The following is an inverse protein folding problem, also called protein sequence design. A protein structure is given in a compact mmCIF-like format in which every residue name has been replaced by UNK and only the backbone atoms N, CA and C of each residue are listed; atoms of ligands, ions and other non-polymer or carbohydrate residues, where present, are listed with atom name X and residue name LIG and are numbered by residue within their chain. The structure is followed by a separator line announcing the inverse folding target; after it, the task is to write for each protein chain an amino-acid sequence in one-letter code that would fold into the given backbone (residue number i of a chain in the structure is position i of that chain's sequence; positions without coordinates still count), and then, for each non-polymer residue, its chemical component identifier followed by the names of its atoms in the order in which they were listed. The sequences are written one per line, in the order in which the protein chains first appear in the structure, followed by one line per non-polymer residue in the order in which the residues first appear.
data_IF_061913817457
#
_entry.id   IF_061913817457
#
_cell.length_a   1.000
_cell.length_b   1.000
_cell.length_c   1.000
_cell.angle_alpha   90.00
_cell.angle_beta   90.00
_cell.angle_gamma   90.00
#
_symmetry.space_group_name_H-M   'P 1'
#
loop_
_entity.id
_entity.type
_entity.pdbx_description
1 polymer ?
#
# COMPACT_ATOMS: atom_id res chain seq x y z
N UNK A 1 2.55 -21.79 22.62
CA UNK A 1 3.16 -22.43 21.41
C UNK A 1 3.54 -20.83 20.67
N UNK A 2 4.87 -19.98 20.64
CA UNK A 2 5.54 -19.03 20.54
C UNK A 2 4.90 -18.72 18.68
N UNK A 3 4.12 -18.38 18.27
CA UNK A 3 3.57 -17.85 16.87
C UNK A 3 4.54 -17.02 16.54
N UNK A 4 5.65 -17.36 15.78
CA UNK A 4 6.61 -16.29 15.83
C UNK A 4 6.71 -16.41 14.26
N UNK A 5 7.09 -15.17 13.31
CA UNK A 5 7.86 -15.59 12.28
C UNK A 5 8.86 -16.06 12.08
N UNK A 6 9.63 -17.31 10.99
CA UNK A 6 10.31 -17.74 10.95
C UNK A 6 11.67 -16.87 10.43
N UNK A 7 13.10 -16.92 10.30
CA UNK A 7 14.15 -16.43 9.47
C UNK A 7 14.08 -15.48 8.15
N UNK A 8 12.89 -16.87 7.12
CA UNK A 8 12.95 -16.86 5.92
C UNK A 8 11.57 -15.85 5.93
N UNK A 9 10.79 -16.00 6.65
CA UNK A 9 9.32 -14.81 6.55
C UNK A 9 9.39 -13.45 6.90
N UNK A 10 10.80 -13.37 7.76
CA UNK A 10 11.21 -12.19 8.11
C UNK A 10 11.92 -11.26 7.01
N UNK A 11 12.89 -11.63 6.15
CA UNK A 11 13.85 -11.65 5.09
C UNK A 11 12.28 -11.85 3.84
N UNK A 12 11.63 -12.33 3.69
CA UNK A 12 10.09 -11.92 2.41
C UNK A 12 9.81 -10.82 3.05
N UNK A 13 9.56 -10.70 4.32
CA UNK A 13 8.71 -9.21 4.76
C UNK A 13 9.58 -8.25 4.50
N UNK A 14 10.49 -8.42 4.79
CA UNK A 14 11.56 -7.31 4.31
C UNK A 14 11.76 -6.80 3.00
N UNK A 15 11.55 -7.37 1.65
CA UNK A 15 11.27 -7.06 1.03
C UNK A 15 9.95 -6.55 0.21
N UNK A 16 9.07 -6.05 1.57
CA UNK A 16 8.04 -5.20 1.57
C UNK A 16 8.26 -4.18 2.20
N UNK A 17 9.06 -4.14 2.72
CA UNK A 17 10.16 -2.75 3.93
C UNK A 17 9.52 -3.04 5.64
N UNK A 18 9.37 -4.25 5.56
CA UNK A 18 9.43 -4.21 7.09
C UNK A 18 10.91 -4.42 7.70
N UNK A 19 10.84 -4.04 8.61
CA UNK A 19 12.08 -3.47 9.74
C UNK A 19 12.07 -3.73 10.82
N UNK A 20 12.90 -4.65 11.66
CA UNK A 20 13.20 -4.71 13.17
C UNK A 20 13.79 -3.19 13.87
N UNK A 21 14.66 -2.83 12.75
CA UNK A 21 15.46 -0.97 13.36
C UNK A 21 14.34 -0.31 13.54
N UNK A 22 14.47 0.87 14.68
CA UNK A 22 14.18 1.87 14.91
C UNK A 22 14.96 3.09 14.46
N UNK A 23 14.62 3.99 13.72
CA UNK A 23 15.56 5.14 13.28
C UNK A 23 14.96 6.43 14.14
N UNK A 24 16.31 7.19 14.19
CA UNK A 24 15.91 8.38 14.80
C UNK A 24 16.00 9.46 13.47
N UNK A 25 14.29 9.70 12.99
CA UNK A 25 13.90 11.15 11.89
C UNK A 25 13.12 11.44 12.41
N UNK A 26 13.06 12.98 12.01
CA UNK A 26 12.08 13.86 12.01
C UNK A 26 10.63 13.19 11.47
N UNK A 27 10.67 12.67 10.71
CA UNK A 27 9.27 12.11 9.96
C UNK A 27 9.50 10.58 10.67
N UNK A 28 10.07 9.92 11.51
CA UNK A 28 9.27 8.48 12.15
C UNK A 28 8.37 8.64 12.98
N UNK A 29 7.50 8.36 12.87
CA UNK A 29 6.24 8.01 13.81
C UNK A 29 5.11 7.06 14.04
N UNK A 30 4.38 7.10 14.86
CA UNK A 30 3.27 5.44 15.57
C UNK A 30 2.15 6.17 13.86
N UNK A 31 1.57 4.89 13.45
CA UNK A 31 0.77 4.97 12.53
C UNK A 31 -0.61 5.87 13.45
N UNK A 32 -0.94 5.70 14.94
CA UNK A 32 -1.84 6.49 15.45
C UNK A 32 -1.93 7.54 15.31
N UNK A 33 -0.78 7.90 15.26
CA UNK A 33 -0.16 9.44 15.56
C UNK A 33 -1.18 10.30 13.75
N UNK A 34 -1.54 9.49 13.01
CA UNK A 34 -2.57 10.36 12.13
C UNK A 34 -3.58 10.13 12.61
N UNK A 35 -4.46 9.70 13.25
CA UNK A 35 -5.50 9.79 13.93
C UNK A 35 -5.41 11.03 14.93
N UNK A 36 -4.34 11.45 15.40
CA UNK A 36 -4.58 12.97 16.53
C UNK A 36 -4.42 14.14 15.75
N UNK A 37 -5.23 15.26 15.57
CA UNK A 37 -5.54 15.80 15.03
C UNK A 37 -3.76 16.96 14.86
N UNK A 38 -3.27 17.26 15.62
CA UNK A 38 -2.34 18.11 15.93
C UNK A 38 -1.37 17.41 15.61
N UNK A 39 -0.97 16.01 15.64
CA UNK A 39 0.06 15.27 15.31
C UNK A 39 0.58 14.77 13.76
N UNK A 40 -1.02 14.96 13.25
CA UNK A 40 -1.51 14.26 12.05
C UNK A 40 -0.98 15.63 10.80
N UNK A 41 -1.56 16.68 11.47
CA UNK A 41 -0.66 18.05 10.94
C UNK A 41 0.87 17.90 10.97
N UNK A 42 1.69 17.85 12.08
CA UNK A 42 3.05 17.89 12.26
C UNK A 42 3.27 17.00 10.79
N UNK A 43 3.06 15.73 10.95
CA UNK A 43 2.97 14.71 10.10
C UNK A 43 2.88 14.97 8.80
N UNK A 44 2.05 15.58 7.98
CA UNK A 44 1.83 15.92 6.67
C UNK A 44 2.85 16.89 6.38
N UNK A 45 2.63 18.07 7.59
CA UNK A 45 4.41 18.93 6.95
C UNK A 45 5.32 18.46 6.93
N UNK A 46 5.76 17.79 7.56
CA UNK A 46 7.14 16.85 7.71
C UNK A 46 7.40 15.55 6.51
N UNK A 47 6.22 15.80 5.93
CA UNK A 47 6.31 14.86 5.04
C UNK A 47 6.16 15.50 3.67
N UNK A 48 5.68 16.80 3.42
CA UNK A 48 5.67 17.64 2.48
C UNK A 48 7.07 17.99 2.10
N UNK A 49 7.68 18.77 3.39
CA UNK A 49 8.79 19.46 3.66
C UNK A 49 10.04 17.96 3.02
N UNK A 50 10.04 17.14 3.70
CA UNK A 50 11.04 16.13 3.06
C UNK A 50 10.70 15.09 1.48
N UNK A 51 9.41 15.45 0.82
CA UNK A 51 9.33 15.01 -0.41
C UNK A 51 9.35 16.57 -1.17
N UNK A 52 9.83 17.05 -0.61
CA UNK A 52 9.34 18.90 -1.75
C UNK A 52 8.11 18.99 -2.30
N UNK A 53 6.75 18.43 -1.92
CA UNK A 53 5.65 18.67 -2.45
C UNK A 53 5.33 19.74 -1.87
N UNK A 54 4.50 20.11 -3.47
CA UNK A 54 4.05 21.55 -3.74
C UNK A 54 2.14 22.22 -2.76
N UNK A 55 2.12 21.26 -1.62
CA UNK A 55 0.96 21.24 -1.00
C UNK A 55 0.78 19.83 -0.13
N UNK A 56 -0.03 20.02 0.60
CA UNK A 56 -0.54 18.98 1.95
C UNK A 56 -1.09 17.92 0.96
N UNK A 57 -1.79 18.09 0.26
CA UNK A 57 -2.80 17.40 -0.44
C UNK A 57 -1.91 16.72 -1.47
N UNK A 58 -0.58 16.39 -2.12
CA UNK A 58 0.40 16.03 -2.81
C UNK A 58 0.95 15.49 -1.58
N UNK A 59 1.62 15.36 -0.74
CA UNK A 59 2.11 14.83 0.47
C UNK A 59 1.05 13.49 0.82
N UNK A 60 -0.07 13.75 1.38
CA UNK A 60 -1.18 12.91 1.85
C UNK A 60 -0.96 11.81 0.83
N UNK A 61 -1.17 11.89 -0.53
CA UNK A 61 -1.61 11.57 -1.83
C UNK A 61 -0.18 10.50 -1.93
N UNK A 62 0.86 10.98 -1.62
CA UNK A 62 2.45 9.97 -1.36
C UNK A 62 2.35 9.05 -0.12
N UNK A 63 1.82 10.11 1.02
CA UNK A 63 1.95 9.31 2.15
C UNK A 63 0.99 8.04 1.88
N UNK A 64 -0.16 8.24 1.74
CA UNK A 64 -0.97 7.13 1.14
C UNK A 64 -0.43 6.26 0.53
N UNK A 65 0.31 6.65 -0.04
CA UNK A 65 1.04 5.59 -1.59
C UNK A 65 2.28 4.77 -0.35
N UNK A 66 2.80 5.07 0.09
CA UNK A 66 3.85 4.81 1.03
C UNK A 66 3.24 3.48 2.01
N UNK A 67 2.21 3.84 2.82
CA UNK A 67 1.48 3.47 3.75
C UNK A 67 0.91 2.10 3.06
N UNK A 68 0.14 1.85 1.87
CA UNK A 68 -0.31 0.68 1.28
C UNK A 68 0.99 -0.54 1.30
N UNK A 69 2.09 0.13 1.75
CA UNK A 69 3.04 -1.40 2.06
C UNK A 69 2.59 -2.29 3.02
N UNK A 70 1.98 -1.17 4.35
CA UNK A 70 1.25 -2.12 5.51
C UNK A 70 0.25 -3.01 5.18
N UNK A 71 -0.79 -3.04 4.20
CA UNK A 71 -1.64 -3.90 3.77
C UNK A 71 -1.19 -5.02 2.66
N UNK A 72 -0.12 -4.59 2.25
CA UNK A 72 1.18 -5.63 1.29
C UNK A 72 1.81 -6.64 2.00
N UNK A 73 2.22 -6.04 3.79
CA UNK A 73 3.12 -6.99 4.39
C UNK A 73 1.91 -7.75 4.96
N UNK A 74 0.62 -7.08 5.58
CA UNK A 74 -0.08 -8.32 5.97
C UNK A 74 -0.72 -9.42 4.69
N UNK A 75 -0.93 -9.05 4.13
CA UNK A 75 -1.37 -10.10 3.17
C UNK A 75 -0.54 -10.56 2.36
N UNK A 76 0.64 -10.13 2.28
CA UNK A 76 1.78 -11.21 2.05
C UNK A 76 2.19 -12.68 2.90
N UNK A 77 2.12 -12.01 4.54
CA UNK A 77 2.31 -13.30 5.41
C UNK A 77 0.75 -13.86 5.33
N UNK A 78 -0.58 -13.75 5.24
CA UNK A 78 -1.61 -14.24 4.71
C UNK A 78 -1.58 -15.27 3.20
N UNK A 79 -1.18 -14.49 2.60
CA UNK A 79 -1.37 -15.83 1.24
C UNK A 79 -0.18 -16.59 0.99
N UNK A 80 0.96 -15.97 1.61
CA UNK A 80 2.01 -17.14 1.37
C UNK A 80 2.71 -17.86 2.48
N UNK A 81 1.71 -18.10 4.00
CA UNK A 81 2.07 -18.52 5.14
C UNK A 81 1.03 -18.62 6.22
N UNK A 82 -0.31 -18.48 5.63
CA UNK A 82 -1.49 -18.48 6.16
C UNK A 82 -0.94 -17.97 7.75
N UNK A 83 -0.42 -16.53 7.94
CA UNK A 83 -0.02 -15.97 9.20
C UNK A 83 -0.72 -14.72 8.86
N UNK A 84 -1.50 -14.23 9.99
CA UNK A 84 -2.16 -13.30 10.27
C UNK A 84 -0.74 -12.23 11.62
N UNK A 85 -0.54 -10.96 10.59
CA UNK A 85 -0.04 -10.23 11.75
C UNK A 85 -0.58 -9.21 12.57
N UNK A 86 -0.61 -8.94 13.44
CA UNK A 86 -1.06 -7.63 14.50
C UNK A 86 -0.71 -6.16 13.41
N UNK A 87 -1.61 -6.02 13.19
CA UNK A 87 -1.11 -4.63 12.05
C UNK A 87 -2.53 -3.43 12.51
N UNK A 88 -2.63 -3.46 14.06
CA UNK A 88 -3.43 -2.29 15.02
C UNK A 88 -2.75 -1.18 14.83
N UNK A 89 -3.53 -0.03 14.44
CA UNK A 89 -2.96 1.64 14.50
C UNK A 89 -1.37 1.85 15.63
N UNK A 90 -2.00 0.87 16.70
CA UNK A 90 -1.33 1.32 18.01
C UNK A 90 0.42 -0.32 17.62
N UNK A 91 0.36 -0.99 16.69
CA UNK A 91 1.41 -1.80 16.91
C UNK A 91 2.49 -1.69 15.34
N UNK A 92 2.01 -0.17 14.82
CA UNK A 92 2.48 0.19 13.62
C UNK A 92 3.55 1.38 13.73
N UNK A 93 4.92 1.54 13.46
CA UNK A 93 5.81 2.72 13.19
C UNK A 93 6.38 2.68 12.03
N UNK A 94 6.29 3.62 11.30
CA UNK A 94 6.56 4.18 10.12
C UNK A 94 7.87 4.64 10.38
N UNK A 95 8.92 4.46 9.74
CA UNK A 95 10.67 4.32 9.99
C UNK A 95 10.94 5.08 9.24
N UNK A 96 11.28 6.02 8.83
CA UNK A 96 12.38 6.94 8.21
C UNK A 96 14.10 7.15 7.92
N UNK A 97 14.64 6.92 6.54
CA UNK A 97 15.93 6.46 6.71
C UNK A 97 16.25 8.24 5.84
N UNK A 98 17.10 9.16 5.97
CA UNK A 98 17.22 10.43 5.00
C UNK A 98 18.24 9.94 4.00
N UNK A 99 18.71 8.72 3.65
CA UNK A 99 19.44 7.98 2.72
C UNK A 99 18.81 8.29 0.96
N UNK A 100 17.88 8.11 0.71
CA UNK A 100 17.26 7.47 -0.02
C UNK A 100 16.77 9.20 -0.97
N UNK A 101 16.66 9.28 -2.39
CA UNK A 101 16.92 10.30 -3.24
C UNK A 101 15.14 10.09 -3.65
N UNK A 102 14.45 9.01 -3.31
CA UNK A 102 13.07 9.45 -2.81
C UNK A 102 12.52 8.68 -1.92
N UNK A 103 11.77 9.45 -0.84
CA UNK A 103 11.65 9.43 0.78
C UNK A 103 10.49 7.81 0.28
N UNK A 104 10.56 6.52 0.87
CA UNK A 104 10.25 5.31 0.86
C UNK A 104 10.55 4.87 2.50
N UNK A 105 9.59 4.88 3.18
CA UNK A 105 9.99 4.26 4.57
C UNK A 105 10.30 3.21 4.76
N UNK A 106 10.13 2.73 6.51
CA UNK A 106 10.28 1.20 6.29
C UNK A 106 9.26 0.89 7.52
N UNK A 107 8.96 -0.06 7.75
CA UNK A 107 7.16 -0.64 8.81
C UNK A 107 7.97 -1.47 9.86
N UNK A 108 8.03 -1.01 11.07
CA UNK A 108 8.28 -1.60 12.22
C UNK A 108 7.15 -1.80 13.33
N UNK A 109 6.24 -3.63 13.49
CA UNK A 109 6.00 -4.06 14.02
C UNK A 109 6.51 -3.73 15.51
N UNK A 110 5.90 -3.36 16.30
CA UNK A 110 6.10 -3.10 18.19
C UNK A 110 6.07 -4.61 18.70
N UNK A 111 4.76 -5.53 18.42
CA UNK A 111 4.79 -6.65 18.60
C UNK A 111 4.82 -7.89 17.22
N UNK A 112 5.74 -8.48 17.53
CA UNK A 112 5.87 -9.26 16.02
C UNK A 112 5.39 -10.83 16.10
N UNK A 113 4.12 -11.05 17.00
CA UNK A 113 4.22 -12.36 17.45
C UNK A 113 2.55 -12.28 15.76
N UNK A 114 2.58 -13.49 15.40
CA UNK A 114 1.56 -13.62 14.41
C UNK A 114 0.43 -15.30 14.82
N UNK A 115 -0.87 -14.81 14.11
CA UNK A 115 -1.76 -15.97 14.50
C UNK A 115 -1.52 -17.09 12.89
N UNK A 116 -1.77 -17.96 13.78
CA UNK A 116 -2.30 -19.31 12.44
C UNK A 116 -3.26 -19.38 11.86
N UNK A 117 -3.45 -19.26 10.70
CA UNK A 117 -5.04 -19.67 9.93
C UNK A 117 -5.39 -20.91 10.25
N UNK A 118 -6.57 -21.01 11.17
CA UNK A 118 -7.30 -22.63 10.85
C UNK A 118 -8.59 -22.27 9.49
N UNK A 119 -9.44 -21.73 9.93
CA UNK A 119 -10.67 -21.13 9.46
C UNK A 119 -10.31 -19.81 8.40
N UNK A 120 -9.77 -20.31 7.06
CA UNK A 120 -9.16 -19.43 6.18
C UNK A 120 -10.04 -18.85 5.71
N UNK A 121 -11.54 -18.77 5.43
CA UNK A 121 -11.98 -18.05 4.71
C UNK A 121 -12.68 -17.00 6.36
N UNK A 122 -12.93 -17.10 6.93
CA UNK A 122 -13.61 -16.52 8.13
C UNK A 122 -11.92 -15.44 8.36
N UNK A 123 -11.14 -16.37 8.51
CA UNK A 123 -10.01 -15.61 9.06
C UNK A 123 -9.34 -14.43 8.08
N UNK A 124 -9.93 -14.76 6.38
CA UNK A 124 -9.42 -13.63 5.32
C UNK A 124 -10.16 -12.72 5.91
N UNK A 125 -11.51 -12.70 6.09
CA UNK A 125 -12.78 -11.53 5.94
C UNK A 125 -12.05 -10.71 7.05
N UNK A 126 -11.93 -11.39 8.51
CA UNK A 126 -10.89 -10.44 9.92
C UNK A 126 -10.09 -9.90 9.06
N UNK A 127 -9.06 -10.82 8.51
CA UNK A 127 -7.94 -9.81 7.97
C UNK A 127 -8.28 -8.47 7.01
N UNK A 128 -8.60 -9.27 6.62
CA UNK A 128 -8.93 -7.50 5.71
C UNK A 128 -9.87 -6.87 6.26
N UNK A 129 -10.94 -6.86 7.02
CA UNK A 129 -11.54 -5.90 7.96
C UNK A 129 -10.34 -5.21 8.85
N UNK A 130 -9.37 -5.87 9.58
CA UNK A 130 -8.73 -5.30 10.50
C UNK A 130 -7.78 -4.29 9.61
N UNK A 131 -7.13 -4.46 8.02
CA UNK A 131 -6.61 -3.49 7.06
C UNK A 131 -7.69 -2.22 7.08
N UNK A 132 -8.52 -2.69 6.78
CA UNK A 132 -9.02 -1.99 5.33
C UNK A 132 -10.53 -0.86 6.25
N UNK A 133 -11.06 -1.70 6.95
CA UNK A 133 -11.26 -0.94 8.14
C UNK A 133 -11.28 -0.22 9.66
N UNK A 134 -10.60 -0.99 10.00
CA UNK A 134 -9.84 -0.58 11.53
C UNK A 134 -8.36 0.15 11.15
N UNK A 135 -7.88 -0.43 10.03
CA UNK A 135 -6.42 1.00 9.68
C UNK A 135 -6.54 1.51 8.98
N UNK A 136 -6.56 1.14 7.79
CA UNK A 136 -6.63 2.18 6.37
C UNK A 136 -7.75 3.21 6.37
N UNK A 137 -8.98 3.11 6.16
CA UNK A 137 -10.20 3.99 6.18
C UNK A 137 -10.09 5.07 7.35
N UNK A 138 -9.59 4.44 8.81
CA UNK A 138 -9.45 5.93 9.53
C UNK A 138 -8.77 7.03 9.21
N UNK A 139 -7.32 5.94 8.68
CA UNK A 139 -5.95 6.91 8.62
C UNK A 139 -6.64 7.89 7.44
N UNK A 140 -7.48 6.96 5.95
CA UNK A 140 -7.50 7.69 4.86
C UNK A 140 -9.01 8.93 5.27
N UNK A 141 -9.62 9.12 6.02
CA UNK A 141 -10.60 9.57 6.90
C UNK A 141 -9.58 11.10 7.17
N UNK A 142 -9.02 10.22 8.05
CA UNK A 142 -8.21 11.52 8.63
C UNK A 142 -7.24 12.14 7.97
N UNK A 143 -6.64 12.19 6.82
CA UNK A 143 -6.27 12.51 5.70
C UNK A 143 -6.97 13.45 5.09
N UNK A 144 -8.00 12.62 4.45
CA UNK A 144 -9.13 13.68 4.12
C UNK A 144 -9.60 14.69 4.36
N UNK A 145 -10.01 14.59 5.62
CA UNK A 145 -10.21 16.03 6.78
C UNK A 145 -9.36 16.88 6.73
N UNK A 146 -8.25 16.64 6.58
CA UNK A 146 -6.89 17.65 6.80
C UNK A 146 -6.79 18.31 5.36
N UNK A 147 -6.63 17.19 4.57
CA UNK A 147 -6.45 17.72 3.29
C UNK A 147 -6.93 18.04 1.85
N UNK A 148 -7.98 17.60 1.99
CA UNK A 148 -9.52 17.95 0.80
C UNK A 148 -9.15 16.29 -0.30
N UNK A 149 -7.95 15.77 0.28
CA UNK A 149 -7.38 14.31 -0.80
C UNK A 149 -8.89 13.66 -1.21
N UNK A 150 -9.27 13.19 -1.99
CA UNK A 150 -10.44 11.87 -2.08
C UNK A 150 -9.95 10.48 -1.91
N UNK A 151 -11.28 9.95 -1.45
CA UNK A 151 -10.83 8.72 -1.20
C UNK A 151 -10.36 7.59 -2.38
N UNK A 152 -11.23 7.98 -3.73
CA UNK A 152 -10.94 7.30 -4.50
C UNK A 152 -9.72 7.09 -4.95
N UNK A 153 -8.70 8.79 -4.94
CA UNK A 153 -7.22 8.17 -5.21
C UNK A 153 -6.51 7.41 -4.17
N UNK A 154 -7.11 7.33 -2.94
CA UNK A 154 -6.63 7.18 -2.13
C UNK A 154 -6.45 5.25 -2.09
N UNK A 155 -7.63 4.97 -2.31
CA UNK A 155 -7.93 3.80 -2.68
C UNK A 155 -7.09 3.39 -3.97
N UNK A 156 -7.19 3.43 -4.84
CA UNK A 156 -6.23 3.27 -5.86
C UNK A 156 -4.73 3.76 -5.47
N UNK A 157 -4.38 3.77 -4.76
CA UNK A 157 -3.29 4.10 -4.26
C UNK A 157 -2.61 2.49 -3.83
N UNK A 158 -3.86 2.13 -2.76
CA UNK A 158 -3.57 0.99 -2.07
C UNK A 158 -4.03 -0.26 -2.98
N UNK A 159 -4.62 -0.54 -3.84
CA UNK A 159 -4.85 -1.46 -4.83
C UNK A 159 -4.18 -1.50 -5.85
N UNK A 160 -3.21 -0.64 -6.06
CA UNK A 160 -2.12 -0.51 -7.18
C UNK A 160 -1.17 -1.63 -6.11
N UNK A 161 -0.53 -1.36 -4.94
CA UNK A 161 -0.04 -2.64 -4.56
C UNK A 161 -0.23 -3.78 -4.15
N UNK A 162 -1.86 -3.90 -3.96
CA UNK A 162 -2.02 -5.18 -3.68
C UNK A 162 -1.69 -6.33 -5.04
N UNK A 163 -2.46 -5.62 -6.22
CA UNK A 163 -2.29 -6.14 -7.38
C UNK A 163 -1.04 -6.39 -7.78
N UNK A 164 -0.02 -5.20 -7.13
CA UNK A 164 1.76 -5.50 -7.54
C UNK A 164 1.80 -6.86 -6.40
N UNK A 165 1.72 -6.96 -5.34
CA UNK A 165 1.94 -8.73 -4.69
C UNK A 165 1.13 -9.50 -5.05
N UNK A 166 0.02 -9.45 -5.66
CA UNK A 166 -0.51 -10.55 -6.65
C UNK A 166 0.55 -10.79 -7.43
N UNK A 167 0.99 -10.35 -8.09
CA UNK A 167 1.15 -10.44 -9.36
C UNK A 167 2.69 -10.82 -9.13
N UNK A 168 3.53 -10.16 -8.30
CA UNK A 168 4.81 -11.07 -7.81
C UNK A 168 4.38 -12.36 -7.32
N UNK A 169 3.69 -12.70 -6.19
CA UNK A 169 3.70 -13.74 -5.69
C UNK A 169 2.82 -14.99 -6.82
N UNK A 170 1.82 -14.32 -7.72
CA UNK A 170 1.71 -15.75 -8.61
C UNK A 170 2.80 -15.95 -9.67
N UNK A 171 4.16 -15.02 -10.04
CA UNK A 171 5.36 -15.63 -10.35
C UNK A 171 6.01 -15.99 -9.76
N UNK A 172 6.03 -15.98 -8.33
CA UNK A 172 6.95 -17.11 -7.59
C UNK A 172 6.29 -18.43 -6.97
N UNK A 173 4.68 -18.78 -7.24
CA UNK A 173 4.18 -19.84 -6.79
C UNK A 173 4.42 -21.18 -8.08
N UNK A 174 4.77 -21.86 -8.06
CA UNK A 174 4.46 -23.42 -8.98
C UNK A 174 3.68 -24.05 -8.98
N UNK A 175 3.23 -24.69 -7.48
CA UNK A 175 2.13 -25.22 -7.33
C UNK A 175 0.64 -24.94 -7.97
N UNK A 176 -0.24 -25.88 -8.56
CA UNK A 176 -1.43 -25.92 -8.76
C UNK A 176 -2.26 -25.36 -7.74
N UNK A 177 -2.27 -25.53 -6.88
CA UNK A 177 -3.10 -25.68 -5.45
C UNK A 177 -2.67 -24.08 -4.44
N UNK A 178 -1.03 -24.04 -5.06
CA UNK A 178 -0.88 -22.55 -4.54
C UNK A 178 -1.29 -21.66 -5.06
N UNK A 179 -1.57 -21.50 -6.64
CA UNK A 179 -2.17 -20.65 -7.68
C UNK A 179 -3.13 -20.45 -7.22
N UNK A 180 -3.97 -21.67 -7.15
CA UNK A 180 -5.66 -21.16 -6.85
C UNK A 180 -6.05 -20.91 -5.73
N UNK A 181 -4.99 -21.26 -4.52
CA UNK A 181 -5.19 -20.23 -3.27
C UNK A 181 -5.10 -18.89 -3.62
N UNK A 182 -4.33 -18.70 -4.05
CA UNK A 182 -3.78 -16.98 -4.23
C UNK A 182 -4.84 -16.40 -4.92
N UNK A 183 -5.04 -17.49 -6.03
CA UNK A 183 -6.52 -16.38 -6.75
C UNK A 183 -7.60 -16.40 -5.96
N UNK A 184 -7.86 -17.12 -5.30
CA UNK A 184 -9.15 -17.12 -4.43
C UNK A 184 -9.17 -15.99 -3.63
N UNK A 185 -8.06 -16.02 -2.97
CA UNK A 185 -7.63 -14.56 -2.00
C UNK A 185 -7.92 -13.32 -2.67
N UNK A 186 -7.10 -12.79 -3.60
CA UNK A 186 -7.41 -12.12 -4.70
C UNK A 186 -8.54 -11.80 -4.88
N UNK A 187 -9.14 -12.72 -5.19
CA UNK A 187 -10.98 -12.55 -6.08
C UNK A 187 -11.39 -11.74 -4.75
N UNK A 188 -11.74 -12.59 -3.39
CA UNK A 188 -11.81 -12.00 -2.16
C UNK A 188 -11.46 -10.89 -2.44
N UNK A 189 -10.44 -10.03 -1.97
CA UNK A 189 -9.59 -8.80 -1.71
C UNK A 189 -10.61 -7.98 -2.72
N UNK A 190 -10.81 -8.04 -3.80
CA UNK A 190 -10.55 -7.21 -5.19
C UNK A 190 -12.12 -7.23 -5.73
N UNK A 191 -12.92 -7.75 -5.43
CA UNK A 191 -13.95 -8.22 -5.73
C UNK A 191 -15.12 -8.99 -4.80
N UNK A 192 -14.84 -9.55 -3.97
CA UNK A 192 -15.97 -10.43 -3.56
C UNK A 192 -16.34 -9.85 -1.94
N UNK A 193 -15.39 -9.18 -1.13
CA UNK A 193 -15.69 -8.74 0.12
C UNK A 193 -16.59 -7.97 -0.24
N UNK A 194 -17.23 -7.68 1.41
CA UNK A 194 -18.10 -6.83 1.31
C UNK A 194 -18.03 -5.19 1.46
N UNK A 195 -18.64 -4.53 1.34
CA UNK A 195 -18.39 -3.14 1.50
C UNK A 195 -18.28 -2.77 2.72
N UNK A 196 -18.43 -3.08 3.87
CA UNK A 196 -18.00 -3.34 4.93
C UNK A 196 -16.77 -3.64 6.06
N UNK A 197 -16.01 -4.64 5.16
CA UNK A 197 -14.77 -4.53 5.34
C UNK A 197 -14.15 -3.67 5.31
N UNK A 198 -14.40 -2.63 4.18
CA UNK A 198 -13.22 -1.39 3.76
C UNK A 198 -14.20 -0.39 4.62
N UNK A 199 -14.57 -0.46 5.62
CA UNK A 199 -14.98 0.42 6.50
C UNK A 199 -16.73 1.11 6.15
N UNK A 200 -16.96 1.97 6.40
CA UNK A 200 -18.56 2.55 5.84
C UNK A 200 -18.63 2.69 4.63
N UNK A 201 -18.43 1.59 3.76
CA UNK A 201 -18.75 1.71 2.52
C UNK A 201 -19.58 0.57 1.99
N UNK A 202 -20.67 1.05 0.79
CA UNK A 202 -21.96 0.27 0.19
C UNK A 202 -21.22 -0.78 -0.51
N UNK A 203 -20.10 -0.80 -0.63
CA UNK A 203 -19.37 -1.89 -2.22
C UNK A 203 -17.90 -1.40 -2.01
N UNK A 204 -17.42 -3.03 -2.19
CA UNK A 204 -16.06 -2.79 -2.36
C UNK A 204 -15.11 -1.46 -2.91
N UNK A 205 -14.42 -0.35 -2.25
CA UNK A 205 -14.13 0.24 -3.61
C UNK A 205 -12.64 0.10 -4.24
N UNK A 206 -12.47 -1.21 -3.42
CA UNK A 206 -11.27 -1.46 -4.98
C UNK A 206 -11.44 -2.11 -6.06
N UNK A 207 -12.80 -2.87 -5.81
CA UNK A 207 -13.84 -3.41 -7.11
C UNK A 207 -13.31 -2.37 -8.59
N UNK A 208 -13.80 -1.83 -8.50
CA UNK A 208 -13.45 -0.34 -9.75
C UNK A 208 -12.07 -0.15 -9.98
N UNK A 209 -11.40 -0.54 -9.37
CA UNK A 209 -10.03 -0.17 -10.12
C UNK A 209 -9.15 -1.95 -10.63
N UNK A 210 -9.75 -2.90 -10.77
CA UNK A 210 -9.35 -4.15 -11.03
C UNK A 210 -9.33 -3.89 -12.30
N UNK A 211 -9.74 -2.73 -13.65
CA UNK A 211 -9.72 -3.13 -14.80
C UNK A 211 -8.51 -3.38 -15.87
N UNK A 212 -9.31 -3.53 -16.85
CA UNK A 212 -8.35 -4.61 -17.75
C UNK A 212 -6.81 -4.36 -18.36
N UNK A 213 -5.84 -5.72 -17.65
CA UNK A 213 -4.35 -5.14 -18.48
C UNK A 213 -4.75 -4.70 -20.25
N UNK A 214 -4.82 -3.32 -20.33
CA UNK A 214 -4.43 -2.92 -21.51
C UNK A 214 -3.32 -3.82 -22.34
N UNK A 215 -3.02 -4.57 -23.54
CA UNK A 215 -1.74 -4.61 -24.09
C UNK A 215 -0.91 -3.60 -24.81
N UNK A 216 -0.11 -2.86 -24.16
CA UNK A 216 0.45 -1.92 -24.97
C UNK A 216 1.68 -2.03 -26.36
N UNK A 217 1.07 -1.54 -27.01
CA UNK A 217 1.11 -1.88 -28.50
C UNK A 217 2.64 -1.93 -28.92
N UNK A 218 3.75 -1.05 -27.65
CA UNK A 218 4.78 -0.48 -28.10
C UNK A 218 5.70 -2.01 -27.67
N UNK A 219 5.52 -2.31 -26.69
CA UNK A 219 6.36 -3.38 -25.90
C UNK A 219 5.95 -4.62 -25.21
N UNK A 220 4.41 -5.10 -25.97
CA UNK A 220 3.53 -6.27 -25.74
C UNK A 220 3.33 -6.57 -24.36
N UNK A 221 3.35 -5.65 -23.38
CA UNK A 221 3.43 -6.21 -22.03
C UNK A 221 1.61 -5.52 -21.29
N UNK A 222 1.44 -6.34 -20.76
CA UNK A 222 0.30 -5.73 -20.07
C UNK A 222 0.22 -4.99 -18.75
N UNK A 223 -0.33 -3.67 -19.54
CA UNK A 223 -0.08 -2.74 -18.30
C UNK A 223 -1.29 -2.30 -18.13
N UNK A 224 -1.76 -2.43 -16.47
CA UNK A 224 -2.40 -1.86 -16.03
C UNK A 224 -2.64 -0.44 -15.89
N UNK A 225 -3.43 0.43 -16.50
CA UNK A 225 -3.41 2.12 -16.41
C UNK A 225 -4.55 2.14 -14.77
N UNK A 226 -3.20 2.96 -14.70
CA UNK A 226 -4.09 3.91 -13.17
C UNK A 226 -5.32 4.95 -13.71
N UNK A 227 -6.44 4.83 -13.06
CA UNK A 227 -7.74 5.86 -13.37
C UNK A 227 -7.60 7.15 -12.46
N UNK A 228 -6.94 7.16 -11.84
CA UNK A 228 -6.80 8.49 -10.86
C UNK A 228 -4.82 8.64 -10.69
N UNK A 229 -4.62 9.77 -10.92
CA UNK A 229 -3.53 11.01 -10.72
C UNK A 229 -3.16 10.51 -9.01
N UNK A 230 -1.55 9.92 -9.08
CA UNK A 230 -0.81 10.42 -7.42
C UNK A 230 -0.23 11.34 -7.44
N UNK A 231 0.01 12.20 -8.28
CA UNK A 231 0.52 13.50 -8.06
C UNK A 231 2.16 12.85 -7.77
N UNK A 232 2.74 12.20 -8.08
CA UNK A 232 4.05 11.86 -7.02
C UNK A 232 5.54 12.76 -8.57
N UNK A 233 4.54 12.89 -9.84
CA UNK A 233 5.11 14.11 -11.29
C UNK A 233 5.25 15.22 -10.22
N UNK A 234 4.82 15.48 -8.95
CA UNK A 234 4.47 17.33 -8.83
C UNK A 234 5.90 17.06 -8.14
N UNK A 235 6.36 15.65 -7.02
CA UNK A 235 7.46 16.19 -6.23
C UNK A 235 8.72 16.45 -7.03
N UNK A 236 9.97 17.52 -6.21
CA UNK A 236 10.58 18.01 -6.49
C UNK A 236 11.97 16.62 -7.16
N UNK A 237 12.04 15.84 -6.23
CA UNK A 237 12.87 14.96 -6.57
C UNK A 237 12.36 13.61 -7.77
N UNK A 238 11.10 14.08 -8.23
CA UNK A 238 10.48 13.20 -9.56
C UNK A 238 10.79 14.03 -11.00
N UNK A 239 11.75 15.40 -11.07
CA UNK A 239 11.69 15.82 -12.13
C UNK A 239 10.72 15.95 -13.08
N UNK A 240 9.51 16.11 -12.68
CA UNK A 240 8.26 15.76 -13.55
C UNK A 240 7.77 14.63 -14.37
N UNK A 241 8.90 13.54 -14.02
CA UNK A 241 9.03 12.21 -14.58
C UNK A 241 7.28 11.74 -13.89
N UNK A 242 6.83 10.71 -14.88
CA UNK A 242 5.19 9.81 -14.61
C UNK A 242 5.82 8.26 -14.48
N UNK A 243 4.81 7.68 -13.92
CA UNK A 243 5.22 6.05 -13.44
C UNK A 243 4.03 5.83 -15.58
N UNK A 244 4.93 4.53 -15.36
CA UNK A 244 4.03 3.34 -16.72
C UNK A 244 2.52 4.11 -16.71
N UNK A 245 2.42 3.53 -15.88
CA UNK A 245 0.74 2.65 -15.52
C UNK A 245 -0.04 4.64 -15.35
N UNK A 246 0.69 5.82 -15.26
CA UNK A 246 -0.02 7.05 -14.82
C UNK A 246 -1.31 7.33 -15.88
N UNK A 247 -2.43 8.05 -15.31
CA UNK A 247 -3.35 8.06 -16.45
C UNK A 247 -3.36 10.09 -17.66
N UNK A 248 -2.22 10.28 -16.72
CA UNK A 248 -1.77 11.39 -17.14
C UNK A 248 -0.64 11.48 -18.43
N UNK A 249 -0.16 10.07 -18.94
CA UNK A 249 0.81 10.14 -19.76
C UNK A 249 0.00 10.15 -21.14
N UNK A 250 -0.97 9.45 -21.70
CA UNK A 250 -1.85 10.42 -23.19
C UNK A 250 -1.60 11.57 -22.92
N UNK A 251 -1.95 12.27 -21.95
CA UNK A 251 -2.07 14.15 -22.09
C UNK A 251 -0.41 14.75 -22.49
N UNK A 252 0.32 14.15 -22.39
CA UNK A 252 2.05 14.07 -22.79
C UNK A 252 2.15 14.33 -24.03
N UNK A 253 2.82 14.87 -24.79
CA UNK A 253 3.51 14.99 -25.87
C UNK A 253 4.76 13.69 -25.98
N UNK A 254 4.17 13.18 -27.15
CA UNK A 254 5.18 11.17 -27.58
C UNK A 254 6.64 11.41 -26.55
N UNK A 255 7.10 12.69 -26.93
CA UNK A 255 8.89 12.95 -26.78
C UNK A 255 9.06 13.12 -25.23
N UNK A 256 7.50 13.49 -24.66
CA UNK A 256 7.98 13.85 -23.25
C UNK A 256 7.55 12.56 -22.38
N UNK A 257 6.89 11.60 -22.91
CA UNK A 257 6.16 10.41 -22.21
C UNK A 257 7.73 9.25 -22.16
N UNK A 258 8.43 9.49 -20.90
CA UNK A 258 9.76 9.30 -20.04
C UNK A 258 8.95 9.00 -19.10
N UNK A 259 9.04 7.16 -18.92
CA UNK A 259 8.04 7.14 -17.61
C UNK A 259 8.95 6.60 -16.66
N UNK A 260 9.45 6.94 -15.31
CA UNK A 260 9.83 6.19 -13.89
C UNK A 260 10.13 4.74 -14.22
N UNK A 261 10.87 3.62 -14.14
CA UNK A 261 11.03 2.71 -13.96
C UNK A 261 10.62 2.76 -12.40
N UNK A 262 9.56 2.98 -12.03
CA UNK A 262 9.07 2.56 -10.50
C UNK A 262 9.20 1.11 -10.29
N UNK A 263 10.91 0.48 -9.83
CA UNK A 263 10.33 -0.72 -9.21
C UNK A 263 10.00 -0.55 -7.92
N UNK A 264 9.25 -1.16 -7.57
CA UNK A 264 8.71 -0.87 -6.03
C UNK A 264 8.91 -1.09 -5.05
#
# INVERSE_FOLDING_TARGET
MDNKLTKAELEGLASFRLTEKAYKSALSFSIKDLLIENRRMEIIAAAADLMQAPNKMVAASILTKRLAFVPAIALYAFFSWDKRLNISVDNIYVETQNTEAVWLPEFRLIETGCELVDHRETEREMLCTSIFADLMDPIMSSLNEETRLSKYIMWENVSVYIFWLFEKLRQEESSVEGLQKLKDDFEYVTANAAGDVFGAYRDNPIKRYRLFKNTNENDHSDIRYRTTCCFSYMLTGSAGKRCKTCPQLCTLPKEEQTPLNVKG
#
